data_IF_546341542646
#
_entry.id   IF_546341542646
#
_cell.length_a   1.000
_cell.length_b   1.000
_cell.length_c   1.000
_cell.angle_alpha   90.00
_cell.angle_beta   90.00
_cell.angle_gamma   90.00
#
_symmetry.space_group_name_H-M   'P 1'
#
loop_
_entity.id
_entity.type
_entity.pdbx_description
1 polymer ?
#
# COMPACT_ATOMS: atom_id res chain seq x y z
N UNK A 1 -15.13 -3.55 -23.46
CA UNK A 1 -15.87 -2.70 -23.02
C UNK A 1 -14.70 -1.68 -22.14
N UNK A 2 -14.63 -0.33 -22.21
CA UNK A 2 -13.77 0.83 -21.61
C UNK A 2 -14.68 0.38 -20.23
N UNK A 3 -13.77 0.20 -19.74
CA UNK A 3 -14.33 0.30 -17.87
C UNK A 3 -14.40 2.00 -17.84
N UNK A 4 -15.46 2.85 -17.46
CA UNK A 4 -15.39 4.37 -16.98
C UNK A 4 -14.90 4.40 -15.82
N UNK A 5 -13.68 5.25 -16.02
CA UNK A 5 -13.44 5.92 -14.16
C UNK A 5 -14.16 6.36 -13.88
N UNK A 6 -14.60 6.23 -12.62
CA UNK A 6 -15.35 7.41 -11.60
C UNK A 6 -14.25 8.14 -11.14
N UNK A 7 -14.24 9.08 -10.68
CA UNK A 7 -13.66 9.70 -10.21
C UNK A 7 -14.67 10.81 -9.12
N UNK A 8 -13.68 11.00 -8.14
CA UNK A 8 -13.80 12.09 -7.02
C UNK A 8 -13.28 13.02 -6.26
N UNK A 9 -13.69 14.66 -5.73
CA UNK A 9 -12.59 15.35 -5.56
C UNK A 9 -11.90 14.88 -4.42
N UNK A 10 -10.93 16.26 -4.41
CA UNK A 10 -9.53 16.19 -3.28
C UNK A 10 -10.04 15.91 -1.78
N UNK A 11 -11.29 16.31 -1.49
CA UNK A 11 -12.20 16.51 -0.07
C UNK A 11 -12.61 14.88 0.43
N UNK A 12 -13.30 14.46 -0.54
CA UNK A 12 -13.86 12.76 -0.32
C UNK A 12 -12.05 12.03 0.07
N UNK A 13 -11.50 12.07 -1.17
CA UNK A 13 -10.39 10.96 -1.39
C UNK A 13 -9.83 12.06 0.28
N UNK A 14 -9.54 13.08 0.81
CA UNK A 14 -8.42 13.55 2.13
C UNK A 14 -9.56 12.92 2.94
N UNK A 15 -10.72 12.03 3.07
CA UNK A 15 -11.93 11.66 4.31
C UNK A 15 -11.15 10.33 4.26
N UNK A 16 -11.06 9.59 2.95
CA UNK A 16 -10.73 8.50 2.51
C UNK A 16 -9.41 8.06 3.39
N UNK A 17 -8.46 8.73 2.39
CA UNK A 17 -7.30 8.64 3.12
C UNK A 17 -6.68 8.99 4.22
N UNK A 18 -7.59 9.95 5.46
CA UNK A 18 -7.02 10.14 6.75
C UNK A 18 -6.16 11.31 6.32
N UNK A 19 -6.14 12.00 5.31
CA UNK A 19 -5.32 12.91 5.32
C UNK A 19 -5.92 14.57 5.45
N UNK A 20 -4.73 15.41 5.28
CA UNK A 20 -5.63 16.80 4.55
C UNK A 20 -5.71 16.82 2.91
N UNK A 21 -6.79 17.90 2.80
CA UNK A 21 -6.73 18.24 1.09
C UNK A 21 -5.73 18.32 0.29
N UNK A 22 -4.90 19.18 1.24
CA UNK A 22 -3.26 19.67 0.83
C UNK A 22 -2.64 18.69 0.45
N UNK A 23 -2.87 17.55 1.38
CA UNK A 23 -1.70 16.00 1.39
C UNK A 23 -2.08 15.57 -0.19
N UNK A 24 -3.53 15.21 -0.25
CA UNK A 24 -3.99 14.90 -1.53
C UNK A 24 -3.57 15.40 -2.95
N UNK A 25 -3.62 16.74 -3.09
CA UNK A 25 -3.23 17.43 -4.21
C UNK A 25 -2.06 17.57 -4.37
N UNK A 26 -1.11 16.75 -3.25
CA UNK A 26 0.66 17.25 -3.66
C UNK A 26 1.11 15.83 -4.32
N UNK A 27 -0.06 14.63 -3.79
CA UNK A 27 0.05 13.35 -4.39
C UNK A 27 -0.33 13.36 -5.81
N UNK A 28 -1.56 13.94 -6.24
CA UNK A 28 -1.56 14.37 -7.36
C UNK A 28 -0.82 15.36 -8.19
N UNK A 29 -0.17 16.12 -8.13
CA UNK A 29 0.69 16.69 -8.15
C UNK A 29 2.40 16.23 -8.80
N UNK A 30 2.89 15.37 -7.51
CA UNK A 30 3.89 14.37 -8.03
C UNK A 30 3.71 13.33 -8.74
N UNK A 31 2.59 12.93 -9.19
CA UNK A 31 2.07 11.85 -9.98
C UNK A 31 2.13 10.73 -8.55
N UNK A 32 1.84 10.72 -7.88
CA UNK A 32 2.00 9.42 -6.90
C UNK A 32 0.68 9.18 -6.87
N UNK A 33 -0.80 9.42 -7.35
CA UNK A 33 -2.32 8.84 -7.23
C UNK A 33 -2.14 8.76 -9.09
N UNK A 34 -1.73 7.72 -9.61
CA UNK A 34 -1.91 7.46 -11.31
C UNK A 34 -3.15 7.93 -11.65
N UNK A 35 -3.48 8.54 -13.02
CA UNK A 35 -4.80 9.21 -13.99
C UNK A 35 -5.58 10.02 -12.81
N UNK A 36 -4.82 10.95 -12.07
CA UNK A 36 -5.79 12.69 -11.36
C UNK A 36 -5.50 13.36 -12.69
N UNK A 37 -6.55 13.58 -12.95
CA UNK A 37 -6.60 15.11 -13.78
C UNK A 37 -7.32 16.25 -13.13
N UNK A 38 -7.14 17.60 -13.97
CA UNK A 38 -8.40 18.47 -13.46
C UNK A 38 -9.03 18.61 -14.29
N UNK A 39 -10.16 18.98 -13.89
CA UNK A 39 -11.63 19.94 -14.33
C UNK A 39 -11.54 20.91 -14.62
N UNK A 40 -12.39 21.72 -15.55
CA UNK A 40 -12.38 22.54 -16.42
C UNK A 40 -12.27 24.21 -15.22
N UNK A 41 -12.73 23.58 -13.87
CA UNK A 41 -12.36 24.54 -12.59
C UNK A 41 -10.84 24.58 -12.34
N UNK A 42 -10.05 23.75 -12.54
CA UNK A 42 -8.37 23.29 -11.69
C UNK A 42 -8.60 22.56 -10.68
N UNK A 43 -10.13 22.19 -10.35
CA UNK A 43 -9.81 21.21 -9.25
C UNK A 43 -9.62 19.56 -9.67
N UNK A 44 -8.65 18.94 -8.53
CA UNK A 44 -8.65 17.81 -9.14
C UNK A 44 -8.86 16.44 -9.00
N UNK A 45 -9.78 15.77 -9.68
CA UNK A 45 -10.46 14.64 -10.22
C UNK A 45 -9.00 13.84 -10.09
N UNK A 46 -9.59 12.89 -8.62
CA UNK A 46 -9.08 11.43 -8.37
C UNK A 46 -9.77 9.99 -8.62
N UNK A 47 -9.18 9.40 -9.45
CA UNK A 47 -9.81 8.06 -9.81
C UNK A 47 -10.06 7.18 -8.18
N UNK A 48 -11.60 6.57 -8.76
CA UNK A 48 -12.17 6.25 -6.85
C UNK A 48 -11.66 5.05 -6.97
N UNK A 49 -10.95 4.27 -7.47
CA UNK A 49 -9.94 3.28 -7.09
C UNK A 49 -8.51 3.56 -6.92
N UNK A 50 -8.43 4.77 -6.48
CA UNK A 50 -6.88 5.03 -6.27
C UNK A 50 -6.51 4.47 -4.64
N UNK A 51 -5.18 4.33 -4.35
CA UNK A 51 -5.17 3.81 -2.89
C UNK A 51 -4.21 5.07 -2.76
N UNK A 52 -4.21 5.09 -1.13
CA UNK A 52 -3.57 6.30 -0.49
C UNK A 52 -1.36 5.85 -0.84
N UNK A 53 -0.94 6.83 -1.35
CA UNK A 53 0.35 6.39 -1.76
C UNK A 53 0.80 6.01 -0.09
N UNK A 54 2.10 5.21 -0.21
CA UNK A 54 2.22 5.11 1.24
C UNK A 54 3.76 6.27 1.31
N UNK A 55 3.51 6.21 2.99
CA UNK A 55 5.14 6.98 3.35
C UNK A 55 6.20 6.26 3.14
N UNK A 56 7.61 7.11 3.52
CA UNK A 56 8.62 6.50 3.52
C UNK A 56 8.73 5.41 4.21
N UNK A 57 8.23 5.53 5.80
CA UNK A 57 8.17 5.36 6.94
C UNK A 57 7.38 3.74 6.17
N UNK A 58 6.17 4.29 5.89
CA UNK A 58 5.13 3.02 5.56
C UNK A 58 5.77 1.85 4.76
N UNK A 59 6.47 2.30 3.56
CA UNK A 59 6.85 1.78 2.57
C UNK A 59 8.42 0.67 2.98
N UNK A 60 9.00 1.43 4.13
CA UNK A 60 9.82 0.68 4.89
C UNK A 60 9.42 -0.87 5.91
N UNK A 61 8.86 -0.05 6.50
CA UNK A 61 8.32 -0.89 7.22
C UNK A 61 7.77 -2.27 6.27
N UNK A 62 6.70 -2.18 5.35
CA UNK A 62 6.42 -3.15 4.86
C UNK A 62 7.26 -3.76 4.11
N UNK A 63 8.37 -3.32 3.25
CA UNK A 63 9.62 -4.08 2.72
C UNK A 63 10.06 -5.01 3.85
N UNK A 64 10.81 -4.49 5.03
CA UNK A 64 11.27 -5.38 6.01
C UNK A 64 10.00 -6.31 6.72
N UNK A 65 8.83 -5.99 6.79
CA UNK A 65 8.13 -6.94 7.20
C UNK A 65 8.05 -8.17 5.92
N UNK A 66 8.22 -7.70 4.46
CA UNK A 66 8.27 -9.15 3.56
C UNK A 66 9.45 -9.61 4.11
N UNK A 67 10.71 -9.08 4.27
CA UNK A 67 12.10 -9.83 4.29
C UNK A 67 12.42 -10.74 5.69
N UNK A 68 11.38 -10.32 6.76
CA UNK A 68 10.89 -11.74 7.75
C UNK A 68 10.57 -12.82 8.02
N UNK A 69 9.03 -12.37 6.77
CA UNK A 69 8.61 -13.38 6.59
C UNK A 69 9.05 -14.33 5.67
N UNK A 70 10.22 -13.83 4.61
CA UNK A 70 10.98 -14.69 3.71
C UNK A 70 11.61 -15.29 4.12
N UNK A 71 12.45 -14.63 5.99
CA UNK A 71 13.46 -15.71 6.48
C UNK A 71 12.82 -16.58 7.54
N UNK A 72 11.94 -16.31 7.90
CA UNK A 72 11.24 -16.90 9.34
C UNK A 72 9.77 -17.24 8.59
N UNK A 73 9.79 -18.38 7.45
CA UNK A 73 8.38 -18.67 6.87
C UNK A 73 7.27 -19.41 7.67
N UNK A 74 7.56 -20.03 8.80
CA UNK A 74 7.06 -21.14 9.91
C UNK A 74 6.58 -20.05 10.87
N UNK A 75 6.97 -18.87 11.32
CA UNK A 75 6.37 -17.43 11.79
C UNK A 75 5.49 -16.61 11.69
N UNK A 76 4.80 -17.29 10.58
CA UNK A 76 3.45 -17.13 9.46
C UNK A 76 2.75 -16.47 10.89
N UNK A 77 2.49 -14.77 10.73
CA UNK A 77 1.73 -14.32 11.61
C UNK A 77 0.05 -14.02 11.44
N UNK A 78 0.00 -14.74 12.37
CA UNK A 78 -1.38 -15.18 13.19
C UNK A 78 -2.58 -14.20 12.35
N UNK A 79 -2.65 -12.92 12.13
CA UNK A 79 -2.98 -11.77 11.89
C UNK A 79 -3.06 -11.77 10.18
N UNK A 80 -2.76 -12.35 9.45
CA UNK A 80 -3.35 -12.93 8.37
C UNK A 80 -4.77 -13.53 8.32
N UNK A 81 -5.28 -13.88 9.31
CA UNK A 81 -6.68 -14.46 9.32
C UNK A 81 -7.67 -13.37 9.54
N UNK A 82 -7.37 -12.32 9.80
CA UNK A 82 -8.64 -11.31 9.07
C UNK A 82 -8.53 -10.32 8.23
N UNK A 83 -9.47 -10.68 7.68
CA UNK A 83 -10.25 -10.78 6.05
C UNK A 83 -9.38 -8.75 6.15
N UNK A 84 -9.62 -7.89 6.73
CA UNK A 84 -9.40 -6.40 6.89
C UNK A 84 -8.11 -6.52 6.96
N UNK A 85 -7.07 -6.79 7.81
CA UNK A 85 -5.51 -6.69 7.78
C UNK A 85 -5.02 -7.12 6.53
N UNK A 86 -5.64 -8.54 6.08
CA UNK A 86 -5.36 -9.55 4.69
C UNK A 86 -5.48 -8.10 3.28
N UNK A 87 -6.77 -7.38 3.51
CA UNK A 87 -6.99 -6.44 2.34
C UNK A 87 -5.85 -5.24 2.46
N UNK A 88 -5.76 -4.77 3.39
CA UNK A 88 -4.92 -3.41 3.77
C UNK A 88 -3.24 -3.98 2.90
N UNK A 89 -3.09 -5.17 3.60
CA UNK A 89 -1.63 -5.81 3.18
C UNK A 89 -1.64 -5.74 1.93
N UNK A 90 -2.85 -6.74 1.17
CA UNK A 90 -2.68 -6.72 -0.71
C UNK A 90 -2.90 -5.28 -1.35
N UNK A 91 -3.50 -4.49 -0.63
CA UNK A 91 -3.33 -2.84 -1.24
C UNK A 91 -1.66 -1.92 -1.29
N UNK A 92 -1.17 -2.23 -0.18
CA UNK A 92 0.30 -1.93 0.44
C UNK A 92 1.33 -2.54 -0.78
N UNK A 93 1.23 -4.43 -1.24
CA UNK A 93 1.70 -4.71 -1.47
C UNK A 93 1.52 -4.35 -2.89
N UNK A 94 0.40 -4.46 -3.65
CA UNK A 94 -0.43 -3.99 -5.09
C UNK A 94 1.02 -2.68 -5.43
N UNK A 95 0.61 -1.21 -4.03
CA UNK A 95 1.27 -0.09 -4.30
C UNK A 95 2.60 -0.33 -4.42
N UNK A 96 3.27 -1.28 -3.91
CA UNK A 96 5.08 -1.40 -3.67
C UNK A 96 5.45 -1.77 -5.51
N UNK A 97 4.50 -2.82 -5.79
CA UNK A 97 4.24 -3.49 -6.97
C UNK A 97 4.33 -2.55 -7.71
N UNK A 98 3.23 -1.71 -8.05
CA UNK A 98 3.44 -0.69 -9.23
C UNK A 98 4.36 0.33 -9.30
N UNK A 99 5.01 0.79 -7.92
CA UNK A 99 5.96 1.57 -7.83
C UNK A 99 7.48 1.08 -8.06
N UNK A 100 7.39 -0.97 -8.20
CA UNK A 100 8.75 -1.16 -8.43
C UNK A 100 9.75 -1.30 -7.47
N UNK A 101 8.99 -1.51 -6.23
CA UNK A 101 9.74 -1.68 -5.13
C UNK A 101 9.80 -3.26 -4.83
N UNK A 102 9.04 -4.07 -5.44
CA UNK A 102 8.59 -5.53 -5.10
C UNK A 102 8.39 -6.34 -6.46
N UNK A 103 8.73 -7.51 -7.35
CA UNK A 103 8.61 -8.15 -8.16
C UNK A 103 8.02 -9.54 -7.98
N UNK A 104 7.22 -9.95 -8.28
CA UNK A 104 6.48 -11.48 -8.26
C UNK A 104 5.25 -11.23 -7.47
N UNK A 105 4.60 -10.52 -7.62
CA UNK A 105 3.29 -10.00 -6.57
C UNK A 105 2.57 -10.60 -7.78
N UNK A 106 2.23 -11.72 -7.90
CA UNK A 106 0.50 -11.91 -8.41
C UNK A 106 -0.82 -11.85 -7.67
N UNK A 107 -1.65 -11.05 -8.12
CA UNK A 107 -3.03 -10.60 -7.67
C UNK A 107 -3.80 -11.79 -7.52
N UNK A 108 -4.24 -12.03 -6.04
CA UNK A 108 -4.66 -13.61 -6.12
C UNK A 108 -5.88 -13.61 -6.92
N UNK A 109 -6.63 -15.08 -7.60
CA UNK A 109 -7.86 -15.13 -7.78
C UNK A 109 -8.51 -15.83 -6.12
N UNK A 110 -9.66 -15.45 -6.50
CA UNK A 110 -10.87 -15.37 -4.89
C UNK A 110 -10.10 -16.75 -4.54
N UNK A 111 -9.95 -16.64 -2.61
CA UNK A 111 -9.52 -17.61 -2.05
C UNK A 111 -8.10 -18.38 -2.08
N UNK A 112 -7.18 -17.78 -2.33
CA UNK A 112 -5.95 -18.02 -2.35
C UNK A 112 -5.42 -17.13 -1.16
N UNK A 113 -4.28 -18.08 -0.11
CA UNK A 113 -3.49 -17.35 0.61
C UNK A 113 -2.58 -16.62 -0.02
N UNK A 114 -2.42 -15.26 0.64
CA UNK A 114 -1.71 -14.43 0.14
C UNK A 114 -0.11 -15.07 0.30
N UNK A 115 0.38 -15.53 -0.60
CA UNK A 115 1.93 -16.15 -0.43
C UNK A 115 3.40 -14.59 -0.65
N UNK A 116 3.51 -14.79 0.78
CA UNK A 116 4.26 -13.25 0.68
C UNK A 116 5.55 -13.59 0.52
N UNK A 117 6.15 -14.99 1.25
CA UNK A 117 7.20 -15.83 0.88
C UNK A 117 7.95 -15.88 -0.19
N UNK A 118 7.03 -15.93 -1.77
CA UNK A 118 7.52 -15.86 -2.48
C UNK A 118 7.61 -14.30 -3.49
N UNK A 119 7.22 -13.20 -2.80
CA UNK A 119 7.36 -11.80 -2.84
C UNK A 119 9.10 -11.76 -2.59
N UNK A 120 9.32 -11.00 -3.49
CA UNK A 120 10.63 -10.55 -3.98
C UNK A 120 11.34 -9.13 -3.98
N UNK A 121 12.08 -8.61 -3.13
CA UNK A 121 12.07 -7.18 -3.58
C UNK A 121 13.02 -6.76 -4.22
N UNK A 122 13.28 -5.70 -5.13
CA UNK A 122 14.20 -5.05 -6.15
C UNK A 122 15.10 -5.11 -5.53
N UNK A 123 16.26 -4.13 -6.49
CA UNK A 123 17.41 -3.45 -5.90
C UNK A 123 16.70 -2.15 -5.29
N UNK A 124 15.71 -1.50 -5.86
CA UNK A 124 14.79 -0.09 -5.49
C UNK A 124 14.66 -0.51 -4.15
N UNK A 125 13.66 -1.51 -3.83
CA UNK A 125 12.97 -2.26 -2.41
C UNK A 125 14.00 -2.34 -1.51
N UNK A 126 15.18 -3.29 -1.65
CA UNK A 126 16.14 -3.49 -0.65
C UNK A 126 16.95 -2.22 -0.34
N UNK A 127 17.29 -1.46 -1.46
CA UNK A 127 17.98 -0.13 -0.86
C UNK A 127 17.14 0.90 0.16
N UNK A 128 16.05 1.02 -0.10
CA UNK A 128 14.84 1.38 0.50
C UNK A 128 14.47 0.74 2.09
N UNK A 129 14.29 -0.57 1.85
CA UNK A 129 14.47 -1.22 2.95
C UNK A 129 15.59 -1.25 3.98
N UNK A 130 16.96 -1.31 3.82
CA UNK A 130 18.26 -0.92 4.40
C UNK A 130 18.74 0.19 4.38
N UNK A 131 18.10 1.16 4.05
CA UNK A 131 18.42 2.68 4.24
C UNK A 131 19.46 3.32 3.13
N UNK A 132 19.98 2.69 2.58
CA UNK A 132 20.79 3.52 1.36
C UNK A 132 22.04 3.37 0.93
N UNK A 133 22.80 1.84 2.20
CA UNK A 133 24.02 2.11 2.12
C UNK A 133 24.42 0.72 3.21
N UNK A 134 25.32 0.03 2.66
CA UNK A 134 25.12 -1.74 2.90
C UNK A 134 25.53 -2.57 4.13
N UNK A 135 25.26 -3.63 4.27
CA UNK A 135 24.95 -3.94 5.46
C UNK A 135 25.14 -3.54 7.06
N UNK A 136 23.95 -2.95 7.21
CA UNK A 136 23.37 -3.22 8.74
C UNK A 136 22.39 -3.76 8.47
N UNK A 137 22.90 -4.50 9.69
CA UNK A 137 22.72 -6.03 10.57
C UNK A 137 20.49 -5.37 10.25
N UNK A 138 20.21 -6.52 9.95
CA UNK A 138 18.80 -6.13 10.04
C UNK A 138 17.86 -6.52 11.25
N UNK A 139 18.56 -5.73 12.00
CA UNK A 139 17.60 -5.42 14.10
C UNK A 139 16.30 -5.08 13.69
N UNK A 140 15.04 -5.83 12.97
CA UNK A 140 14.25 -6.18 12.46
C UNK A 140 13.27 -6.65 13.43
N UNK A 141 12.92 -5.80 14.77
CA UNK A 141 12.28 -6.47 15.87
C UNK A 141 11.32 -7.13 15.32
N UNK A 142 10.63 -7.81 16.11
CA UNK A 142 8.93 -8.18 15.98
C UNK A 142 7.87 -6.66 16.05
N UNK A 143 8.05 -6.12 16.60
CA UNK A 143 7.48 -4.98 16.94
C UNK A 143 7.28 -3.97 15.69
N UNK A 144 8.02 -4.28 14.63
CA UNK A 144 7.88 -3.79 12.73
C UNK A 144 6.85 -4.09 12.14
N UNK A 145 6.27 -5.65 12.79
CA UNK A 145 4.98 -5.94 12.17
C UNK A 145 3.83 -5.21 13.56
N UNK A 146 3.95 -4.92 14.53
CA UNK A 146 2.57 -4.24 14.86
C UNK A 146 2.84 -2.90 13.85
N UNK A 147 3.79 -2.56 13.88
CA UNK A 147 3.74 -1.01 13.26
C UNK A 147 3.13 -1.21 11.76
N UNK A 148 3.42 -2.38 10.91
CA UNK A 148 2.70 -2.81 9.86
C UNK A 148 1.35 -3.20 10.17
N UNK A 149 0.69 -3.53 10.99
CA UNK A 149 -0.61 -3.38 11.45
C UNK A 149 -1.29 -2.45 11.69
N UNK A 150 -0.96 -1.31 12.20
CA UNK A 150 -1.58 0.21 12.26
C UNK A 150 -1.50 1.20 11.49
N UNK A 151 -0.35 0.90 10.43
CA UNK A 151 -0.40 1.22 8.79
C UNK A 151 -1.68 0.36 7.93
N UNK A 152 -1.84 -0.76 7.85
CA UNK A 152 -2.76 -1.19 6.90
C UNK A 152 -4.06 -1.19 7.58
N UNK A 153 -4.35 -1.31 8.91
CA UNK A 153 -5.96 -1.30 9.57
C UNK A 153 -6.66 -0.07 8.64
N UNK A 154 -6.06 1.25 9.00
CA UNK A 154 -6.76 2.39 8.98
C UNK A 154 -7.13 2.05 6.93
N UNK A 155 -6.24 1.91 5.98
CA UNK A 155 -6.28 2.22 4.79
C UNK A 155 -7.25 1.07 4.41
N UNK A 156 -7.30 -0.49 4.56
CA UNK A 156 -8.02 -1.28 5.04
C UNK A 156 -9.75 -1.34 5.34
N UNK A 157 -9.79 -0.34 6.26
CA UNK A 157 -11.29 0.47 7.00
C UNK A 157 -11.99 1.23 6.23
N UNK A 158 -11.14 2.25 5.46
CA UNK A 158 -11.35 3.30 4.94
C UNK A 158 -11.27 2.70 3.19
N UNK A 159 -11.15 1.77 2.63
CA UNK A 159 -11.39 0.55 1.63
C UNK A 159 -12.70 -0.48 1.64
N UNK A 160 -12.85 -0.99 2.40
CA UNK A 160 -14.27 -1.62 3.14
C UNK A 160 -15.12 -0.77 3.67
N UNK A 161 -15.36 0.57 3.80
CA UNK A 161 -16.25 1.47 4.13
C UNK A 161 -16.92 2.23 2.45
N UNK A 162 -15.62 2.27 2.01
CA UNK A 162 -15.92 2.95 0.38
C UNK A 162 -16.75 1.65 -0.44
N UNK A 163 -16.36 0.34 -0.41
CA UNK A 163 -16.78 -0.87 -1.27
C UNK A 163 -18.65 -0.83 -0.43
N UNK A 164 -18.44 -0.35 0.74
CA UNK A 164 -20.25 -0.76 1.48
C UNK A 164 -21.08 0.65 0.87
N UNK A 165 -20.48 1.49 0.24
CA UNK A 165 -21.51 2.71 -0.73
C UNK A 165 -21.84 2.56 -2.04
N UNK A 166 -21.63 1.33 -2.60
CA UNK A 166 -21.56 0.83 -3.77
C UNK A 166 -22.75 -0.74 -3.49
#
# INVERSE_FOLDING_TARGET
MKKSVTYIDTETAAAIFGVTKNTVTNYCRKDEIKGCKKDDKGRWLIPVDSIKPLTKKEKITALQGILIVKNNPNERPQWLENETSVKGLELSLKYLFDNGYICNYKQKRKNAILKIDKIQLTNKGMDLALGGGGNKALNVAVSTFKELLNLVTPIASLYLQYKSLR
#
